data_IF_474450143801
#
_entry.id   IF_474450143801
#
_cell.length_a   1.000
_cell.length_b   1.000
_cell.length_c   1.000
_cell.angle_alpha   90.00
_cell.angle_beta   90.00
_cell.angle_gamma   90.00
#
_symmetry.space_group_name_H-M   'P 1'
#
loop_
_entity.id
_entity.type
_entity.pdbx_description
1 polymer ?
#
# COMPACT_ATOMS: atom_id res chain seq x y z
N UNK A 1 49.61 -20.11 22.36
CA UNK A 1 49.36 -20.22 21.15
C UNK A 1 47.73 -21.47 20.92
N UNK A 2 47.08 -21.42 20.76
CA UNK A 2 46.11 -20.20 20.19
C UNK A 2 44.90 -20.26 21.07
N UNK A 3 44.63 -18.77 21.64
CA UNK A 3 43.64 -18.19 22.06
C UNK A 3 42.30 -18.25 20.63
N UNK A 4 41.40 -19.26 20.69
CA UNK A 4 39.68 -19.39 19.97
C UNK A 4 39.42 -18.21 20.80
N UNK A 5 39.79 -17.06 20.80
CA UNK A 5 38.61 -15.86 21.14
C UNK A 5 37.00 -15.80 19.65
N UNK A 6 36.28 -16.94 20.24
CA UNK A 6 34.64 -17.04 19.63
C UNK A 6 34.40 -15.11 20.02
N UNK A 7 34.93 -14.35 18.94
CA UNK A 7 34.05 -13.15 19.02
C UNK A 7 32.73 -13.75 18.52
N UNK A 8 31.53 -13.01 19.23
CA UNK A 8 30.37 -13.16 18.98
C UNK A 8 30.14 -11.91 18.08
N UNK A 9 29.74 -11.81 16.92
CA UNK A 9 29.67 -11.48 15.27
C UNK A 9 28.41 -10.48 16.11
N UNK A 10 28.30 -9.52 16.75
CA UNK A 10 27.29 -8.44 16.72
C UNK A 10 26.91 -8.37 15.72
N UNK A 11 25.81 -8.39 15.20
CA UNK A 11 25.19 -8.11 13.85
C UNK A 11 24.68 -6.95 14.22
N UNK A 12 24.14 -5.49 13.53
CA UNK A 12 23.11 -4.71 13.60
C UNK A 12 21.96 -4.62 12.59
N UNK A 13 21.36 -4.62 13.01
CA UNK A 13 19.98 -4.85 12.45
C UNK A 13 19.68 -2.72 11.94
N UNK A 14 19.14 -2.94 10.66
CA UNK A 14 18.90 -1.21 10.27
C UNK A 14 17.14 -1.24 10.27
N UNK A 15 17.02 -0.23 9.89
CA UNK A 15 15.23 -0.17 10.13
C UNK A 15 15.20 1.56 9.94
N UNK A 16 13.85 1.55 9.44
CA UNK A 16 13.33 3.38 9.22
C UNK A 16 11.96 3.32 10.25
N UNK A 17 12.38 4.45 11.35
CA UNK A 17 11.20 4.62 12.45
C UNK A 17 10.34 6.01 12.32
N UNK A 18 9.24 5.89 11.93
CA UNK A 18 8.35 6.90 12.19
C UNK A 18 8.12 7.06 13.68
N UNK A 19 8.17 7.69 14.51
CA UNK A 19 7.35 8.20 15.68
C UNK A 19 6.09 8.82 16.18
N UNK A 20 5.94 7.86 16.89
CA UNK A 20 4.09 8.33 17.68
C UNK A 20 4.12 10.27 17.66
N UNK A 21 3.17 10.37 17.09
CA UNK A 21 2.83 11.97 16.95
C UNK A 21 3.60 12.81 15.79
N UNK A 22 4.56 12.04 15.16
CA UNK A 22 5.57 12.80 13.93
C UNK A 22 4.53 12.93 12.97
N UNK A 23 4.79 13.87 12.31
CA UNK A 23 3.64 14.20 10.96
C UNK A 23 2.96 15.45 11.39
N UNK A 24 2.66 16.39 10.17
CA UNK A 24 1.68 17.60 10.69
C UNK A 24 0.35 16.82 11.16
N UNK A 25 -0.51 17.50 11.30
CA UNK A 25 -2.12 17.72 12.41
C UNK A 25 -1.98 16.64 13.08
N UNK A 26 -0.93 16.38 13.93
CA UNK A 26 -1.51 15.40 15.40
C UNK A 26 -0.26 13.76 14.88
N UNK A 27 0.22 13.93 13.50
CA UNK A 27 1.21 12.85 13.10
C UNK A 27 0.65 11.71 12.97
N UNK A 28 1.54 10.53 12.86
CA UNK A 28 1.06 9.37 13.18
C UNK A 28 0.30 8.78 14.23
N UNK A 29 -0.59 8.07 14.44
CA UNK A 29 -0.74 7.46 15.72
C UNK A 29 -0.17 6.41 16.71
N UNK A 30 1.02 6.04 15.89
CA UNK A 30 1.71 4.79 17.03
C UNK A 30 2.97 4.68 15.79
N UNK A 31 3.93 4.00 16.81
CA UNK A 31 5.00 4.35 15.86
C UNK A 31 4.86 3.54 14.93
N UNK A 32 5.63 3.72 13.44
CA UNK A 32 5.86 2.72 12.54
C UNK A 32 7.30 2.20 12.18
N UNK A 33 7.49 1.20 12.00
CA UNK A 33 9.03 0.68 11.46
C UNK A 33 8.62 -0.01 10.06
N UNK A 34 10.09 0.41 8.69
CA UNK A 34 9.66 -0.07 7.59
C UNK A 34 10.86 -0.96 7.56
N UNK A 35 11.36 -2.12 7.27
CA UNK A 35 12.87 -2.67 7.05
C UNK A 35 13.29 -3.33 5.92
N UNK A 36 14.14 -3.36 5.47
CA UNK A 36 14.52 -4.10 4.22
C UNK A 36 15.00 -5.59 4.84
N UNK A 37 14.26 -6.11 3.73
CA UNK A 37 14.60 -7.82 4.12
C UNK A 37 15.76 -8.35 3.73
N UNK A 38 16.61 -7.21 2.91
CA UNK A 38 18.15 -7.30 2.91
C UNK A 38 19.13 -7.16 4.11
N UNK A 39 18.92 -6.06 5.03
CA UNK A 39 19.01 -5.68 6.67
C UNK A 39 18.67 -6.68 6.99
N UNK A 40 17.88 -7.53 7.15
CA UNK A 40 17.65 -8.97 8.37
C UNK A 40 18.46 -9.78 7.58
N UNK A 41 18.75 -10.09 7.12
CA UNK A 41 19.49 -11.16 5.86
C UNK A 41 21.39 -10.75 6.64
N UNK A 42 21.46 -9.75 6.33
CA UNK A 42 22.80 -9.01 6.58
C UNK A 42 23.14 -9.08 8.01
N UNK A 43 21.88 -9.09 9.06
CA UNK A 43 22.32 -9.09 10.18
C UNK A 43 21.88 -10.42 10.56
N UNK A 44 22.30 -11.37 9.58
CA UNK A 44 22.07 -12.79 10.40
C UNK A 44 20.75 -13.29 10.89
N UNK A 45 19.88 -12.85 11.14
CA UNK A 45 18.35 -12.84 11.85
C UNK A 45 16.97 -13.20 11.22
N UNK A 46 16.39 -14.15 11.60
CA UNK A 46 14.71 -14.04 11.12
C UNK A 46 13.72 -12.64 11.04
N UNK A 47 13.17 -12.83 9.95
CA UNK A 47 12.02 -11.72 10.44
C UNK A 47 11.53 -11.86 11.38
N UNK A 48 10.84 -12.61 12.55
CA UNK A 48 10.66 -12.92 13.56
C UNK A 48 11.56 -12.23 14.74
N UNK A 49 12.70 -12.35 14.60
CA UNK A 49 13.73 -12.01 16.14
C UNK A 49 14.05 -10.27 15.53
N UNK A 50 13.41 -9.85 13.95
CA UNK A 50 13.86 -8.42 13.91
C UNK A 50 12.23 -7.76 14.11
N UNK A 51 11.26 -8.21 14.13
CA UNK A 51 10.23 -7.60 14.86
C UNK A 51 10.44 -7.62 16.57
N UNK A 52 10.69 -8.93 17.09
CA UNK A 52 10.97 -9.28 18.28
C UNK A 52 11.94 -8.17 19.14
N UNK A 53 13.31 -7.60 18.40
CA UNK A 53 14.45 -6.81 18.51
C UNK A 53 13.48 -5.61 18.61
N UNK A 54 13.24 -5.15 17.20
CA UNK A 54 12.49 -3.58 17.04
C UNK A 54 11.24 -3.31 18.13
N UNK A 55 10.76 -4.01 18.41
CA UNK A 55 8.98 -3.67 19.53
C UNK A 55 10.07 -3.71 20.81
N UNK A 56 11.11 -4.18 20.93
CA UNK A 56 11.72 -4.23 22.46
C UNK A 56 12.82 -2.89 22.89
N UNK A 57 13.19 -2.46 21.75
CA UNK A 57 14.22 -0.64 20.70
C UNK A 57 12.78 0.13 21.21
N UNK A 58 11.49 -0.08 20.82
CA UNK A 58 11.03 0.56 20.62
C UNK A 58 9.55 0.82 21.85
N UNK A 59 9.41 -0.40 22.97
CA UNK A 59 9.37 0.10 23.89
C UNK A 59 7.39 0.43 24.06
N UNK A 60 6.76 0.30 23.05
CA UNK A 60 5.62 1.24 22.86
C UNK A 60 5.06 0.41 21.62
N UNK A 61 3.67 1.42 21.30
CA UNK A 61 2.72 0.43 20.34
C UNK A 61 3.36 0.83 18.87
N UNK A 62 3.52 -0.12 18.05
CA UNK A 62 4.04 -0.44 16.95
C UNK A 62 3.62 -1.31 15.64
N UNK A 63 3.63 -0.28 14.53
CA UNK A 63 3.10 -1.30 13.34
C UNK A 63 4.75 -1.71 12.62
N UNK A 64 5.08 -2.65 12.41
CA UNK A 64 6.18 -2.79 11.37
C UNK A 64 5.84 -4.01 10.34
N UNK A 65 6.44 -3.56 9.42
CA UNK A 65 6.78 -4.08 7.73
C UNK A 65 7.81 -4.22 7.18
N UNK A 66 7.91 -5.13 7.08
CA UNK A 66 8.95 -5.88 5.87
C UNK A 66 9.06 -6.07 4.77
N UNK A 67 9.66 -5.01 3.54
CA UNK A 67 9.66 -4.97 2.33
C UNK A 67 11.03 -5.79 1.97
N UNK A 68 10.24 -6.29 0.75
CA UNK A 68 11.08 -7.07 -0.61
C UNK A 68 11.46 -5.79 -1.14
N UNK A 69 12.40 -5.37 -1.37
CA UNK A 69 12.78 -3.97 -2.58
C UNK A 69 12.33 -4.61 -3.95
N UNK A 70 13.52 -6.20 -3.98
CA UNK A 70 13.58 -6.20 -5.31
C UNK A 70 12.21 -7.16 -6.12
N UNK A 71 11.03 -7.17 -4.78
CA UNK A 71 10.16 -7.92 -5.21
C UNK A 71 8.88 -7.03 -6.13
N UNK A 72 7.72 -7.08 -6.19
CA UNK A 72 6.68 -6.96 -7.03
C UNK A 72 5.46 -7.09 -6.36
N UNK A 73 4.69 -6.06 -6.48
CA UNK A 73 3.07 -6.38 -6.01
C UNK A 73 2.25 -5.51 -6.50
N UNK A 74 0.61 -5.08 -6.54
CA UNK A 74 -0.46 -4.68 -7.04
C UNK A 74 -0.70 -3.85 -6.33
N UNK A 75 -1.13 -2.38 -6.13
CA UNK A 75 -2.10 -1.63 -5.32
C UNK A 75 -3.89 -2.50 -5.79
N UNK A 76 -4.61 -1.52 -4.31
CA UNK A 76 -5.64 -2.53 -4.70
C UNK A 76 -6.54 -2.20 -5.81
N UNK A 77 -6.01 -1.39 -6.43
CA UNK A 77 -7.02 -1.22 -7.94
C UNK A 77 -6.03 -1.78 -9.12
N UNK A 78 -4.50 -2.72 -9.01
CA UNK A 78 -4.58 -3.59 -9.98
C UNK A 78 -3.62 -2.82 -10.56
N UNK A 79 -2.76 -2.01 -9.94
CA UNK A 79 -1.78 -1.06 -10.25
C UNK A 79 -0.19 -1.81 -10.04
N UNK A 80 0.61 -2.85 -11.21
CA UNK A 80 1.63 -3.14 -10.89
C UNK A 80 2.76 -2.22 -10.32
N UNK A 81 3.59 -2.50 -9.26
CA UNK A 81 4.41 -1.60 -8.40
C UNK A 81 5.89 -2.93 -8.24
N UNK A 82 6.65 -1.54 -8.71
CA UNK A 82 8.04 -2.44 -7.86
C UNK A 82 8.35 -2.23 -5.90
N UNK A 83 8.85 -3.06 -5.54
CA UNK A 83 8.86 -3.52 -3.57
C UNK A 83 7.33 -3.94 -3.29
N UNK A 84 7.95 -4.97 -3.11
CA UNK A 84 6.76 -5.64 -1.84
C UNK A 84 6.57 -5.79 -0.75
N UNK A 85 5.94 -5.53 0.40
CA UNK A 85 5.62 -5.91 2.24
C UNK A 85 5.73 -7.87 1.83
N UNK A 86 6.51 -7.96 2.33
CA UNK A 86 6.71 -9.56 2.36
C UNK A 86 6.28 -10.06 3.97
N UNK A 87 6.20 -9.39 5.00
CA UNK A 87 5.78 -9.45 6.29
C UNK A 87 4.99 -8.29 6.96
N UNK A 88 4.12 -8.71 8.06
CA UNK A 88 4.00 -6.95 8.48
C UNK A 88 3.71 -7.90 10.19
N UNK A 89 3.89 -7.09 11.06
CA UNK A 89 3.87 -7.34 12.43
C UNK A 89 3.02 -5.90 13.00
N UNK A 90 2.70 -6.27 14.49
CA UNK A 90 2.41 -5.12 15.55
C UNK A 90 3.01 -5.47 16.42
N UNK A 91 3.25 -4.82 17.77
CA UNK A 91 4.67 -4.96 18.77
C UNK A 91 3.76 -3.65 19.88
N UNK A 92 4.10 -4.04 21.23
CA UNK A 92 3.62 -3.38 21.94
C UNK A 92 4.55 -3.58 23.22
N UNK A 93 4.69 -2.56 24.37
CA UNK A 93 5.52 -2.60 25.57
C UNK A 93 6.99 -3.69 25.30
N UNK A 94 7.77 -3.75 24.23
CA UNK A 94 8.73 -4.63 23.91
C UNK A 94 8.18 -6.01 23.49
N UNK A 95 6.91 -6.45 23.16
CA UNK A 95 6.92 -7.39 22.63
C UNK A 95 5.85 -7.95 21.61
N UNK A 96 5.62 -9.09 20.96
CA UNK A 96 5.29 -9.08 19.92
C UNK A 96 4.14 -10.50 20.32
N UNK A 97 2.55 -10.21 19.99
CA UNK A 97 2.24 -11.68 20.60
C UNK A 97 2.46 -12.41 19.32
N UNK A 98 2.29 -14.06 20.35
CA UNK A 98 2.69 -15.21 19.84
C UNK A 98 2.30 -15.58 18.71
N UNK A 99 0.82 -15.38 18.29
CA UNK A 99 -0.01 -16.05 17.57
C UNK A 99 -0.80 -15.12 16.73
N UNK A 100 -1.30 -13.74 17.20
CA UNK A 100 -1.52 -12.76 17.05
C UNK A 100 -0.62 -11.35 15.72
N UNK A 101 0.27 -11.90 16.86
CA UNK A 101 1.30 -10.31 16.37
C UNK A 101 1.81 -10.29 14.69
N UNK A 102 2.05 -11.36 14.29
CA UNK A 102 3.20 -11.57 12.89
C UNK A 102 2.47 -12.31 11.80
N UNK A 103 2.26 -11.56 10.66
CA UNK A 103 1.40 -12.40 9.62
C UNK A 103 2.50 -11.93 8.41
N UNK A 104 2.55 -13.02 7.25
CA UNK A 104 3.18 -13.23 6.20
C UNK A 104 2.69 -12.99 4.92
N UNK A 105 3.20 -12.74 4.34
CA UNK A 105 2.77 -12.22 3.07
C UNK A 105 3.20 -13.51 1.82
N UNK A 106 1.61 -13.80 1.35
CA UNK A 106 2.05 -15.00 0.71
C UNK A 106 2.85 -14.71 -1.01
N UNK A 107 4.17 -15.58 -1.85
CA UNK A 107 4.87 -15.24 -2.87
C UNK A 107 3.78 -16.30 -3.66
N UNK A 108 3.32 -15.45 -4.83
CA UNK A 108 2.66 -16.21 -5.95
C UNK A 108 3.24 -16.62 -6.72
N UNK A 109 3.26 -17.60 -7.67
CA UNK A 109 3.90 -17.64 -8.92
C UNK A 109 2.97 -17.12 -9.84
N UNK A 110 3.84 -16.48 -10.48
CA UNK A 110 2.80 -15.92 -12.25
C UNK A 110 3.14 -16.95 -13.57
N UNK A 111 1.87 -17.08 -13.39
CA UNK A 111 1.57 -18.69 -14.33
C UNK A 111 0.28 -17.93 -15.63
N UNK A 112 0.68 -18.17 -16.67
CA UNK A 112 -0.33 -17.99 -17.52
C UNK A 112 -1.68 -17.94 -17.09
N UNK A 113 -1.91 -18.95 -16.94
CA UNK A 113 -3.13 -19.60 -16.07
C UNK A 113 -3.63 -18.42 -15.14
N UNK A 114 -2.78 -18.04 -14.11
CA UNK A 114 -3.23 -16.86 -13.18
C UNK A 114 -3.33 -15.57 -14.30
N UNK A 115 -2.65 -15.04 -14.91
CA UNK A 115 -2.80 -13.76 -16.01
C UNK A 115 -4.05 -14.42 -16.70
N UNK A 116 -4.83 -15.31 -17.00
CA UNK A 116 -6.06 -15.67 -17.67
C UNK A 116 -6.97 -15.01 -16.60
N UNK A 117 -7.17 -15.38 -15.50
CA UNK A 117 -7.97 -15.17 -14.08
C UNK A 117 -7.56 -13.92 -14.03
N UNK A 118 -6.75 -13.16 -13.78
CA UNK A 118 -6.01 -11.89 -13.41
C UNK A 118 -5.75 -11.13 -13.91
N UNK A 119 -6.02 -10.79 -15.64
CA UNK A 119 -5.68 -9.92 -16.56
C UNK A 119 -4.89 -8.43 -16.00
N UNK A 120 -4.65 -8.13 -15.03
CA UNK A 120 -4.30 -6.69 -14.38
C UNK A 120 -2.81 -7.40 -15.04
N UNK A 121 -2.45 -8.51 -14.30
CA UNK A 121 -0.97 -9.17 -13.81
C UNK A 121 -0.21 -9.26 -15.20
N UNK A 122 -0.69 -8.53 -16.51
CA UNK A 122 0.19 -9.00 -17.58
C UNK A 122 1.11 -7.72 -17.31
N UNK A 123 1.05 -6.53 -16.54
CA UNK A 123 1.78 -5.79 -16.63
C UNK A 123 2.97 -6.15 -15.89
N UNK A 124 2.92 -7.13 -14.97
CA UNK A 124 4.22 -7.82 -14.50
C UNK A 124 5.07 -8.49 -15.55
N UNK A 125 4.50 -8.93 -16.97
CA UNK A 125 4.96 -9.99 -18.31
C UNK A 125 6.15 -9.24 -18.40
N UNK A 126 5.23 -7.47 -18.90
CA UNK A 126 5.66 -6.10 -19.60
C UNK A 126 6.82 -5.67 -18.59
N UNK A 127 6.47 -5.35 -17.60
CA UNK A 127 7.42 -4.23 -16.65
C UNK A 127 8.32 -4.80 -15.83
N UNK A 128 8.53 -6.27 -15.11
CA UNK A 128 8.43 -6.75 -14.36
C UNK A 128 9.02 -8.06 -14.45
N UNK A 129 9.26 -8.17 -15.33
CA UNK A 129 9.92 -9.64 -15.93
C UNK A 129 10.84 -10.07 -14.87
N UNK A 130 10.57 -11.82 -14.02
CA UNK A 130 11.59 -12.17 -13.52
C UNK A 130 11.76 -12.01 -12.01
N UNK A 131 10.58 -10.91 -11.67
CA UNK A 131 10.51 -10.30 -10.24
C UNK A 131 9.21 -11.45 -9.89
N UNK A 132 9.62 -11.29 -8.44
CA UNK A 132 8.65 -12.11 -7.48
C UNK A 132 7.68 -11.68 -7.38
N UNK A 133 6.56 -11.56 -7.29
CA UNK A 133 5.20 -11.23 -6.78
C UNK A 133 4.70 -11.58 -5.29
N UNK A 134 4.43 -10.73 -4.57
CA UNK A 134 3.87 -11.19 -3.40
C UNK A 134 2.85 -9.90 -3.29
N UNK A 135 1.68 -10.89 -2.32
CA UNK A 135 0.43 -10.40 -1.95
C UNK A 135 0.12 -10.44 -0.88
N UNK A 136 -1.29 -10.84 -0.72
CA UNK A 136 -1.51 -10.82 0.86
C UNK A 136 -1.65 -12.02 1.60
N UNK A 137 -1.60 -12.63 2.23
CA UNK A 137 -1.24 -13.87 3.14
C UNK A 137 -2.52 -14.94 2.65
N UNK A 138 -1.84 -16.22 2.50
CA UNK A 138 -2.40 -17.17 1.93
C UNK A 138 -3.74 -17.12 3.47
N UNK A 139 -5.27 -17.37 2.99
CA UNK A 139 -6.40 -17.64 4.31
C UNK A 139 -6.01 -19.11 5.22
N UNK A 140 -5.18 -20.09 4.53
CA UNK A 140 -5.31 -21.11 4.91
C UNK A 140 -4.08 -20.99 6.50
N UNK A 141 -3.03 -20.15 6.39
CA UNK A 141 -1.56 -19.83 7.24
C UNK A 141 -2.22 -18.80 8.13
N UNK A 142 -3.98 -18.44 8.35
CA UNK A 142 -4.12 -17.04 8.77
C UNK A 142 -4.79 -17.83 9.89
N UNK A 143 -4.53 -16.97 11.63
CA UNK A 143 -5.53 -17.60 12.49
C UNK A 143 -6.89 -16.62 12.12
N UNK A 144 -6.68 -15.22 11.61
CA UNK A 144 -8.03 -14.41 11.26
C UNK A 144 -8.46 -14.86 10.45
N UNK A 145 -9.44 -15.28 9.84
CA UNK A 145 -9.62 -15.84 9.11
C UNK A 145 -10.24 -14.32 7.52
N UNK A 146 -10.96 -13.71 8.22
CA UNK A 146 -11.24 -12.43 7.59
C UNK A 146 -10.73 -11.64 6.99
N UNK A 147 -10.13 -10.70 8.13
CA UNK A 147 -9.40 -9.65 7.74
C UNK A 147 -7.79 -10.22 7.70
N UNK A 148 -7.19 -9.02 6.84
CA UNK A 148 -5.56 -9.53 6.88
C UNK A 148 -5.41 -8.43 8.22
N UNK A 149 -5.17 -8.46 9.69
CA UNK A 149 -4.57 -8.08 10.62
C UNK A 149 -3.47 -8.64 11.46
N UNK A 150 -3.24 -7.98 12.39
CA UNK A 150 -2.23 -8.18 13.20
C UNK A 150 -2.64 -7.51 14.37
N UNK A 151 -2.35 -7.58 15.55
CA UNK A 151 -2.38 -6.80 17.00
C UNK A 151 -1.62 -7.55 17.86
N UNK A 152 -0.96 -6.68 18.65
CA UNK A 152 -0.32 -6.78 19.82
C UNK A 152 -0.59 -5.53 20.63
N UNK A 153 -0.71 -6.01 21.92
CA UNK A 153 -1.50 -4.81 22.42
C UNK A 153 -2.38 -3.61 22.43
N UNK A 154 -1.98 -2.48 21.93
CA UNK A 154 -2.43 -1.65 21.76
C UNK A 154 -2.31 -1.11 20.04
N UNK A 155 -1.30 -2.07 19.44
CA UNK A 155 -0.86 -1.83 18.15
C UNK A 155 -1.59 -2.88 17.26
N UNK A 156 -2.48 -2.34 16.21
CA UNK A 156 -2.77 -3.08 15.36
C UNK A 156 -2.14 -2.96 13.77
N UNK A 157 -2.24 -3.44 13.15
CA UNK A 157 -1.80 -3.65 11.69
C UNK A 157 -2.49 -4.70 10.31
N UNK A 158 -2.91 -3.74 9.89
CA UNK A 158 -4.22 -4.69 8.97
C UNK A 158 -4.06 -4.16 7.72
N UNK A 159 -4.96 -4.81 6.64
CA UNK A 159 -5.06 -4.42 5.36
C UNK A 159 -3.70 -5.03 4.75
N UNK A 160 -3.28 -5.61 4.81
CA UNK A 160 -1.84 -6.24 4.51
C UNK A 160 -0.76 -5.21 4.52
N UNK A 161 -0.97 -4.67 5.58
CA UNK A 161 0.23 -3.37 6.38
C UNK A 161 0.33 -2.16 5.44
N UNK A 162 -1.37 -1.87 5.42
CA UNK A 162 -1.78 -0.38 4.46
C UNK A 162 -2.58 0.17 5.10
N UNK A 163 -2.85 -0.31 6.37
CA UNK A 163 -3.83 0.03 7.79
C UNK A 163 -2.97 -0.37 8.72
N UNK A 164 -2.73 1.03 9.86
CA UNK A 164 -2.28 1.34 11.12
C UNK A 164 -3.27 1.90 12.16
N UNK A 165 -3.39 1.26 13.19
CA UNK A 165 -4.28 2.21 14.62
C UNK A 165 -3.96 1.59 15.60
N UNK A 166 -4.27 2.37 16.45
CA UNK A 166 -3.85 2.68 18.14
C UNK A 166 -5.45 2.23 18.44
N UNK A 167 -5.42 0.96 19.03
CA UNK A 167 -6.84 0.13 19.47
C UNK A 167 -7.11 0.78 20.73
N UNK A 168 -6.41 1.77 21.17
CA UNK A 168 -7.23 2.30 22.70
C UNK A 168 -7.60 3.56 22.33
N UNK A 169 -6.60 4.34 21.58
CA UNK A 169 -7.21 5.63 20.92
C UNK A 169 -7.79 5.65 20.05
N UNK A 170 -8.37 4.85 19.43
CA UNK A 170 -9.06 4.76 17.94
C UNK A 170 -8.80 5.37 16.90
N UNK A 171 -7.46 5.94 17.17
CA UNK A 171 -6.84 6.88 16.03
C UNK A 171 -5.87 6.19 14.86
N UNK A 172 -6.25 6.02 13.78
CA UNK A 172 -6.02 5.02 12.13
C UNK A 172 -5.18 6.25 11.38
N UNK A 173 -4.31 5.62 10.83
CA UNK A 173 -3.65 6.13 9.57
C UNK A 173 -3.57 4.74 7.94
N UNK A 174 -4.00 5.84 6.92
CA UNK A 174 -3.85 5.27 5.98
C UNK A 174 -2.20 5.14 5.39
N UNK A 175 -1.78 4.07 4.81
CA UNK A 175 -0.09 3.91 4.21
C UNK A 175 -0.66 3.02 3.21
N UNK A 176 -0.62 3.79 1.87
CA UNK A 176 -1.06 2.98 0.72
C UNK A 176 0.61 3.08 0.38
N UNK A 177 0.60 1.91 -0.53
CA UNK A 177 1.63 0.51 -0.48
C UNK A 177 2.74 1.74 -1.35
N UNK A 178 2.34 2.56 -2.61
CA UNK A 178 3.53 3.55 -2.96
C UNK A 178 3.71 4.88 -1.93
N UNK A 179 3.47 4.96 -1.14
CA UNK A 179 3.88 6.29 -0.40
C UNK A 179 4.47 5.51 0.59
N UNK A 180 4.96 4.18 0.86
CA UNK A 180 5.75 3.65 1.84
C UNK A 180 6.89 2.95 0.92
N UNK A 181 6.73 2.73 -0.25
CA UNK A 181 7.69 2.51 -1.11
C UNK A 181 8.85 4.43 -1.37
N UNK A 182 8.22 5.09 -1.10
CA UNK A 182 9.28 6.35 -1.32
C UNK A 182 9.57 6.94 0.27
N UNK A 183 8.95 6.05 1.19
CA UNK A 183 9.96 5.85 2.19
C UNK A 183 10.62 4.85 1.99
N UNK A 184 10.87 3.65 2.12
CA UNK A 184 11.77 3.21 1.57
C UNK A 184 13.26 3.67 0.81
N UNK A 185 12.17 4.00 -0.14
CA UNK A 185 13.37 5.27 -1.14
C UNK A 185 14.08 6.82 -0.70
N UNK A 186 13.79 6.86 0.40
CA UNK A 186 13.69 8.44 1.03
C UNK A 186 12.95 9.33 -0.40
N UNK A 187 12.13 9.13 -0.45
CA UNK A 187 11.51 10.27 -1.67
C UNK A 187 10.38 10.69 -1.45
N UNK A 188 10.00 11.67 -1.92
CA UNK A 188 8.98 12.51 -1.74
C UNK A 188 7.59 11.94 -1.58
N UNK A 189 7.08 12.79 -0.58
CA UNK A 189 5.47 12.34 0.24
C UNK A 189 4.38 13.26 0.42
N UNK A 190 3.41 13.38 0.41
CA UNK A 190 2.27 13.63 0.88
C UNK A 190 1.61 13.38 1.82
N UNK A 191 1.76 14.03 3.08
CA UNK A 191 0.90 13.95 4.20
C UNK A 191 -0.05 14.45 4.51
N UNK A 192 -1.56 14.33 4.59
CA UNK A 192 -2.50 14.66 4.63
C UNK A 192 -3.64 13.94 5.33
N UNK A 193 -5.02 14.38 4.64
CA UNK A 193 -5.87 12.94 5.01
C UNK A 193 -6.64 12.79 3.67
N UNK A 194 -6.84 11.67 4.07
CA UNK A 194 -7.45 10.68 2.74
C UNK A 194 -8.59 11.51 2.14
N UNK A 195 -9.38 12.57 2.51
CA UNK A 195 -10.46 13.30 2.41
C UNK A 195 -11.70 12.39 1.31
N UNK A 196 -12.27 13.25 0.97
CA UNK A 196 -13.52 12.29 0.02
C UNK A 196 -13.46 11.24 -1.18
N UNK A 197 -12.07 11.71 -1.96
CA UNK A 197 -11.69 11.12 -3.46
C UNK A 197 -11.21 9.49 -2.34
N UNK A 198 -10.54 9.95 -1.68
CA UNK A 198 -8.95 8.30 -1.24
C UNK A 198 -10.18 7.67 -0.87
N UNK A 199 -11.55 8.00 0.02
CA UNK A 199 -12.37 7.33 0.81
C UNK A 199 -13.19 6.39 -0.26
N UNK A 200 -13.67 7.14 -1.38
CA UNK A 200 -14.14 5.85 -2.43
C UNK A 200 -13.40 5.30 -3.25
N UNK A 201 -12.05 5.60 -3.13
CA UNK A 201 -10.87 5.17 -4.42
C UNK A 201 -10.44 3.80 -4.02
N UNK A 202 -10.24 3.67 -2.14
CA UNK A 202 -10.01 2.44 -1.72
C UNK A 202 -10.72 1.18 -1.85
N UNK A 203 -12.51 1.46 -2.93
CA UNK A 203 -13.31 0.78 -2.76
C UNK A 203 -13.56 0.17 -4.25
N UNK A 204 -12.84 0.84 -5.12
CA UNK A 204 -12.45 0.17 -6.40
C UNK A 204 -11.20 -0.66 -6.51
N UNK A 205 -11.50 -1.80 -6.28
CA UNK A 205 -10.65 -3.24 -6.14
C UNK A 205 -10.32 -3.81 -7.70
N UNK A 206 -9.95 -4.82 -7.72
CA UNK A 206 -9.48 -6.05 -8.54
C UNK A 206 -9.72 -7.07 -8.05
N UNK A 207 -10.12 -8.00 -9.18
CA UNK A 207 -10.08 -9.64 -8.50
C UNK A 207 -8.67 -10.30 -7.86
N UNK A 208 -8.47 -10.36 -6.79
CA UNK A 208 -6.94 -11.04 -6.58
C UNK A 208 -6.82 -12.55 -5.80
N UNK A 209 -6.13 -13.32 -6.02
CA UNK A 209 -5.93 -14.39 -5.22
C UNK A 209 -5.02 -14.09 -4.21
N UNK A 210 -5.48 -13.89 -2.86
CA UNK A 210 -4.54 -13.48 -1.70
C UNK A 210 -4.44 -11.87 -2.17
N UNK A 211 -5.28 -11.53 -2.59
CA UNK A 211 -5.49 -9.97 -2.43
C UNK A 211 -4.96 -9.20 -1.18
N UNK A 212 -4.94 -7.96 -1.00
CA UNK A 212 -4.11 -6.94 0.44
C UNK A 212 -5.62 -7.02 0.79
N UNK A 213 -6.32 -7.03 0.76
CA UNK A 213 -7.89 -6.43 1.25
C UNK A 213 -8.66 -7.98 1.36
N UNK A 214 -8.67 -8.33 0.77
CA UNK A 214 -9.58 -9.98 0.01
C UNK A 214 -9.05 -10.62 -0.39
N UNK A 215 -9.00 -11.65 0.56
CA UNK A 215 -8.49 -12.91 0.25
C UNK A 215 -8.81 -13.50 -0.35
N UNK A 216 -9.93 -13.23 -1.75
CA UNK A 216 -10.35 -14.38 -2.78
C UNK A 216 -11.21 -13.17 -3.58
N UNK A 217 -11.06 -13.22 -5.19
CA UNK A 217 -11.43 -12.73 -6.29
C UNK A 217 -13.14 -12.74 -6.32
N UNK A 218 -13.81 -11.38 -4.99
CA UNK A 218 -14.79 -11.34 -5.10
C UNK A 218 -15.07 -10.11 -5.19
N UNK A 219 -14.17 -9.13 -5.62
CA UNK A 219 -14.69 -7.66 -6.54
C UNK A 219 -13.77 -7.91 -8.10
N UNK A 220 -14.24 -8.03 -9.10
CA UNK A 220 -13.96 -7.56 -10.22
C UNK A 220 -13.31 -5.91 -10.55
N UNK A 221 -12.45 -6.04 -11.99
CA UNK A 221 -12.42 -4.23 -11.89
C UNK A 221 -13.44 -3.37 -12.29
N UNK A 222 -14.51 -2.64 -11.98
CA UNK A 222 -15.24 -1.99 -12.35
C UNK A 222 -16.69 -1.95 -11.21
N UNK A 223 -16.17 -2.88 -10.25
CA UNK A 223 -17.24 -2.98 -8.80
C UNK A 223 -16.49 -1.94 -8.15
N UNK A 224 -17.32 -2.02 -7.00
CA UNK A 224 -17.04 -1.37 -5.39
C UNK A 224 -17.04 -1.91 -4.37
N UNK A 225 -16.19 -1.89 -3.72
CA UNK A 225 -15.74 -3.53 -2.57
C UNK A 225 -16.74 -2.57 -0.85
N UNK A 226 -16.94 -1.54 -1.29
CA UNK A 226 -17.95 -0.68 -0.34
C UNK A 226 -18.88 -0.86 0.01
N UNK A 227 -19.81 -0.84 -1.62
CA UNK A 227 -21.17 -0.62 -1.56
C UNK A 227 -21.87 -0.06 -0.57
N UNK A 228 -21.46 1.41 -0.53
CA UNK A 228 -21.94 2.18 0.31
C UNK A 228 -22.77 3.31 -0.24
N UNK A 229 -22.73 3.66 -1.41
CA UNK A 229 -23.50 4.83 -2.23
C UNK A 229 -22.45 5.64 -1.79
N UNK A 230 -23.43 6.81 -2.05
CA UNK A 230 -23.20 8.49 -1.58
C UNK A 230 -22.03 8.37 -0.21
N UNK A 231 -22.56 7.66 0.47
CA UNK A 231 -21.87 7.43 2.10
C UNK A 231 -20.28 7.21 1.70
N UNK A 232 -19.79 6.36 0.88
CA UNK A 232 -18.62 5.76 0.63
C UNK A 232 -17.58 6.88 0.85
N UNK A 233 -18.15 8.02 0.00
CA UNK A 233 -17.19 9.36 0.23
C UNK A 233 -16.55 9.66 1.56
N UNK A 234 -17.60 9.03 2.56
CA UNK A 234 -17.64 9.74 4.49
C UNK A 234 -16.79 8.10 5.01
N UNK A 235 -16.67 7.13 4.72
CA UNK A 235 -15.60 5.94 5.38
C UNK A 235 -14.79 6.05 6.06
N UNK A 236 -13.56 6.90 4.86
CA UNK A 236 -12.35 7.11 5.60
C UNK A 236 -11.96 8.50 5.37
N UNK A 237 -12.71 9.65 4.98
CA UNK A 237 -12.36 10.78 4.96
C UNK A 237 -11.36 11.61 5.93
N UNK A 238 -11.42 11.41 7.19
CA UNK A 238 -10.82 11.75 8.06
C UNK A 238 -10.24 11.10 8.44
N UNK A 239 -9.48 10.14 7.88
CA UNK A 239 -8.12 9.49 8.51
C UNK A 239 -6.60 9.79 7.82
N UNK A 240 -5.98 10.00 8.72
CA UNK A 240 -4.57 10.69 7.99
C UNK A 240 -4.15 9.38 7.07
N UNK A 241 -3.04 10.32 6.31
CA UNK A 241 -2.23 9.50 5.41
C UNK A 241 -1.27 9.99 5.02
N UNK A 242 -0.15 8.96 4.37
CA UNK A 242 1.30 8.77 3.81
C UNK A 242 0.54 8.58 2.39
N UNK A 243 1.36 9.38 1.47
CA UNK A 243 0.65 8.31 0.16
C UNK A 243 2.12 9.19 -0.86
N UNK A 244 2.69 8.41 -1.93
CA UNK A 244 3.46 9.22 -2.62
C UNK A 244 3.13 10.24 -3.71
N UNK A 245 3.64 10.89 -3.77
CA UNK A 245 3.49 12.58 -4.94
C UNK A 245 2.18 11.73 -5.99
N UNK A 246 1.69 12.09 -6.19
CA UNK A 246 0.65 12.33 -7.80
C UNK A 246 1.33 12.33 -8.66
N UNK A 247 2.69 12.72 -8.93
CA UNK A 247 3.96 12.40 -10.37
C UNK A 247 3.84 10.98 -10.34
N UNK A 248 4.29 10.21 -9.23
CA UNK A 248 4.97 8.91 -8.95
C UNK A 248 3.58 8.03 -9.18
N UNK A 249 2.26 8.81 -8.51
CA UNK A 249 1.39 7.76 -9.09
C UNK A 249 0.82 7.52 -10.28
N UNK A 250 0.99 8.82 -11.09
CA UNK A 250 0.56 8.71 -12.24
C UNK A 250 1.90 7.88 -13.21
N UNK A 251 2.85 7.85 -12.82
CA UNK A 251 3.80 7.32 -13.72
C UNK A 251 4.26 5.60 -13.79
N UNK A 252 2.91 5.45 -12.76
CA UNK A 252 3.06 3.77 -12.39
C UNK A 252 1.47 3.43 -13.01
N UNK A 253 0.41 4.15 -12.66
CA UNK A 253 -0.93 4.11 -13.98
C UNK A 253 -0.98 4.31 -15.22
N UNK A 254 0.63 5.28 -15.81
CA UNK A 254 0.70 5.58 -17.10
C UNK A 254 1.40 4.38 -17.24
N UNK A 255 2.01 3.70 -16.78
CA UNK A 255 3.23 2.53 -17.42
C UNK A 255 2.22 1.20 -17.70
N UNK A 256 0.77 1.15 -16.35
CA UNK A 256 -0.22 -0.01 -16.46
C UNK A 256 -1.08 0.43 -17.88
N UNK A 257 -1.58 1.89 -18.49
CA UNK A 257 -2.22 2.08 -19.23
C UNK A 257 -1.43 1.87 -20.87
N UNK A 258 -0.32 2.01 -20.91
CA UNK A 258 0.69 1.32 -21.88
C UNK A 258 1.04 -0.33 -22.00
N UNK A 259 0.64 -0.83 -20.67
CA UNK A 259 0.63 -2.37 -20.70
C UNK A 259 -0.45 -2.71 -21.74
N UNK A 260 -1.56 -1.88 -21.49
CA UNK A 260 -2.87 -2.12 -22.32
C UNK A 260 -3.44 -2.16 -21.42
N UNK A 261 -3.94 -1.89 -20.23
CA UNK A 261 -4.90 -1.92 -19.37
C UNK A 261 -5.72 -0.97 -19.48
N UNK A 262 -7.66 -1.81 -19.63
CA UNK A 262 -8.36 -0.82 -19.22
C UNK A 262 -8.98 -0.10 -17.73
N UNK A 263 -9.39 0.90 -17.86
CA UNK A 263 -10.24 0.80 -16.23
C UNK A 263 -11.42 0.26 -16.30
N UNK A 264 -11.84 -0.31 -15.36
CA UNK A 264 -13.13 -0.68 -15.47
C UNK A 264 -13.14 -2.38 -15.99
N UNK A 265 -12.65 -3.12 -16.67
CA UNK A 265 -12.49 -3.53 -17.04
C UNK A 265 -11.13 -4.82 -16.43
N UNK A 266 -10.01 -4.31 -16.64
CA UNK A 266 -8.62 -5.22 -16.29
C UNK A 266 -8.13 -4.52 -15.21
N UNK A 267 -8.17 -3.07 -14.86
CA UNK A 267 -7.94 -2.54 -13.16
C UNK A 267 -8.95 -1.77 -13.17
N UNK A 268 -8.80 -1.96 -12.06
CA UNK A 268 -9.82 -0.42 -11.10
C UNK A 268 -10.36 0.39 -11.38
N UNK A 269 -11.44 1.18 -11.03
CA UNK A 269 -12.28 2.45 -11.49
C UNK A 269 -11.80 3.55 -10.70
N UNK A 270 -10.98 3.27 -9.88
CA UNK A 270 -10.51 4.44 -8.92
C UNK A 270 -10.42 5.73 -9.81
N UNK A 271 -10.62 7.33 -8.53
CA UNK A 271 -10.87 8.06 -9.27
C UNK A 271 -9.71 8.84 -10.19
N UNK A 272 -8.35 8.87 -9.86
CA UNK A 272 -7.20 8.78 -10.25
C UNK A 272 -6.69 8.10 -11.39
N UNK A 273 -7.07 6.96 -11.13
CA UNK A 273 -6.83 6.00 -12.17
C UNK A 273 -7.67 6.44 -13.75
N UNK A 274 -9.29 6.76 -13.54
CA UNK A 274 -10.03 7.41 -14.19
C UNK A 274 -9.75 8.47 -14.84
N UNK A 275 -9.38 9.37 -14.04
CA UNK A 275 -8.68 10.58 -14.38
C UNK A 275 -7.44 11.02 -15.29
N UNK A 276 -6.41 9.75 -14.78
CA UNK A 276 -5.51 9.31 -15.92
C UNK A 276 -5.45 8.88 -17.10
N UNK A 277 -6.82 8.27 -17.15
CA UNK A 277 -6.74 7.78 -18.88
C UNK A 277 -7.62 8.40 -19.24
N UNK A 278 -8.36 9.30 -18.66
CA UNK A 278 -9.50 10.20 -19.74
C UNK A 278 -8.13 11.29 -19.68
N UNK A 279 -7.07 11.64 -19.24
CA UNK A 279 -6.05 12.94 -19.72
C UNK A 279 -5.02 11.98 -20.85
N UNK A 280 -4.65 10.69 -20.83
CA UNK A 280 -4.26 10.43 -22.09
C UNK A 280 -5.15 9.84 -23.08
N UNK A 281 -6.07 10.15 -23.05
CA UNK A 281 -7.63 9.86 -24.10
C UNK A 281 -7.72 8.08 -24.49
N UNK A 282 -7.35 7.48 -23.41
CA UNK A 282 -7.22 6.01 -23.55
C UNK A 282 -8.48 5.01 -23.06
N UNK A 283 -8.74 3.95 -23.58
CA UNK A 283 -9.87 3.54 -23.47
C UNK A 283 -10.14 3.37 -21.55
N UNK A 284 -11.76 3.92 -21.68
CA UNK A 284 -12.26 3.19 -20.08
C UNK A 284 -13.24 2.02 -20.53
N UNK A 285 -13.57 1.27 -19.82
CA UNK A 285 -14.39 0.42 -20.07
C UNK A 285 -16.10 0.81 -19.08
N UNK A 286 -16.78 1.79 -19.81
CA UNK A 286 -17.63 2.35 -18.76
C UNK A 286 -18.94 1.48 -18.66
N UNK A 287 -19.19 0.59 -19.59
CA UNK A 287 -20.12 -0.68 -19.32
C UNK A 287 -20.02 -1.73 -18.63
N UNK A 288 -18.56 -1.56 -18.30
CA UNK A 288 -17.77 -2.77 -17.25
C UNK A 288 -18.35 -2.05 -15.83
N UNK A 289 -17.96 -0.64 -15.27
CA UNK A 289 -18.16 -0.14 -14.36
C UNK A 289 -19.74 -0.15 -13.92
N UNK A 290 -20.13 -0.69 -12.99
CA UNK A 290 -21.36 -0.76 -11.87
C UNK A 290 -22.07 -0.01 -11.50
N UNK A 291 -23.24 -0.06 -11.98
CA UNK A 291 -23.85 0.91 -10.88
C UNK A 291 -23.48 1.57 -9.78
N UNK A 292 -23.41 0.38 -8.75
CA UNK A 292 -22.97 0.67 -7.81
C UNK A 292 -21.60 1.84 -7.57
N UNK A 293 -20.78 1.41 -8.27
CA UNK A 293 -19.80 1.90 -8.54
C UNK A 293 -19.95 3.66 -9.25
N UNK A 294 -20.28 3.98 -9.89
CA UNK A 294 -21.14 5.30 -10.47
C UNK A 294 -21.57 5.76 -9.71
N UNK A 295 -22.35 5.54 -8.60
CA UNK A 295 -22.74 6.01 -7.61
C UNK A 295 -21.80 6.60 -6.28
N UNK A 296 -20.96 5.76 -6.13
CA UNK A 296 -19.88 6.33 -5.40
C UNK A 296 -18.76 7.48 -6.49
N UNK A 297 -18.84 7.07 -7.10
CA UNK A 297 -17.83 7.81 -8.29
C UNK A 297 -18.32 9.27 -8.45
N UNK A 298 -19.80 9.31 -8.59
CA UNK A 298 -20.53 10.86 -8.79
C UNK A 298 -20.74 11.59 -7.53
N UNK A 299 -20.79 10.53 -6.50
CA UNK A 299 -20.59 11.09 -5.08
C UNK A 299 -19.40 12.00 -4.70
N UNK A 300 -17.98 11.68 -5.61
CA UNK A 300 -16.78 13.13 -5.53
C UNK A 300 -16.85 13.43 -6.77
N UNK A 301 -17.76 13.84 -7.81
CA UNK A 301 -17.75 14.46 -9.32
C UNK A 301 -17.07 13.86 -10.01
N UNK A 302 -16.78 12.57 -10.40
CA UNK A 302 -16.66 11.74 -11.28
C UNK A 302 -17.56 11.11 -11.96
N UNK A 303 -18.15 11.67 -12.43
CA UNK A 303 -19.26 11.37 -13.90
C UNK A 303 -18.91 10.78 -15.09
N UNK A 304 -19.70 9.93 -15.57
CA UNK A 304 -19.59 9.36 -16.86
C UNK A 304 -19.50 10.26 -18.25
N UNK A 305 -20.40 11.53 -17.80
CA UNK A 305 -20.41 12.83 -18.64
C UNK A 305 -19.28 13.58 -18.98
N UNK A 306 -18.51 13.57 -17.14
CA UNK A 306 -16.94 14.15 -17.17
C UNK A 306 -16.01 13.31 -17.80
N UNK A 307 -16.28 12.00 -17.98
CA UNK A 307 -15.21 11.24 -18.26
C UNK A 307 -15.08 11.33 -20.07
N UNK A 308 -16.41 11.08 -20.36
CA UNK A 308 -17.04 11.29 -22.11
C UNK A 308 -16.61 12.98 -22.70
N UNK A 309 -16.54 13.45 -21.88
CA UNK A 309 -16.69 14.74 -22.37
C UNK A 309 -15.39 15.25 -23.04
N UNK A 310 -15.23 16.27 -24.06
CA UNK A 310 -13.82 16.13 -25.09
C UNK A 310 -12.57 16.89 -24.42
N UNK A 311 -11.75 16.22 -24.28
CA UNK A 311 -10.58 17.11 -23.74
C UNK A 311 -9.17 17.00 -24.70
N UNK A 312 -8.45 17.89 -24.38
CA UNK A 312 -7.05 17.48 -25.16
C UNK A 312 -6.66 16.72 -24.39
N UNK A 313 -5.81 15.44 -25.43
CA UNK A 313 -4.60 14.77 -25.08
C UNK A 313 -3.48 15.06 -24.92
N UNK A 314 -3.21 14.29 -22.94
CA UNK A 314 -1.93 15.29 -22.70
C UNK A 314 -0.49 14.04 -23.14
N UNK A 315 0.58 14.27 -23.10
CA UNK A 315 1.40 13.36 -23.22
C UNK A 315 2.09 13.37 -21.55
N UNK A 316 2.77 11.88 -21.76
CA UNK A 316 3.07 11.32 -20.75
C UNK A 316 4.12 12.09 -19.66
N UNK A 317 4.67 13.29 -19.72
CA UNK A 317 5.44 14.06 -18.97
C UNK A 317 4.34 15.24 -18.88
N UNK A 318 3.67 15.57 -19.69
CA UNK A 318 2.58 16.47 -19.36
C UNK A 318 1.58 16.08 -18.38
N UNK A 319 0.96 15.24 -18.25
CA UNK A 319 0.91 14.20 -16.92
C UNK A 319 1.36 14.21 -15.96
N UNK A 320 2.65 13.92 -16.07
CA UNK A 320 3.24 13.57 -14.46
C UNK A 320 3.85 15.26 -14.25
N UNK A 321 3.94 16.31 -14.61
CA UNK A 321 4.10 17.94 -14.31
C UNK A 321 3.12 18.62 -14.01
N UNK A 322 1.68 18.05 -14.71
CA UNK A 322 0.56 18.71 -14.15
C UNK A 322 -0.33 17.41 -13.09
N UNK A 323 0.52 16.54 -12.56
CA UNK A 323 -0.54 15.53 -11.74
C UNK A 323 -1.12 16.28 -10.80
N UNK A 324 -0.86 17.28 -10.23
CA UNK A 324 -1.46 17.67 -8.70
C UNK A 324 -2.57 18.59 -9.04
N UNK A 325 -2.75 19.17 -10.71
CA UNK A 325 -4.17 19.43 -11.28
C UNK A 325 -5.00 18.41 -11.92
N UNK A 326 -4.18 16.96 -12.33
CA UNK A 326 -5.21 15.78 -13.10
C UNK A 326 -5.89 15.02 -12.14
N UNK A 327 -4.81 14.62 -10.99
CA UNK A 327 -5.18 12.95 -10.17
C UNK A 327 -6.02 13.87 -8.93
N UNK A 328 -7.11 13.73 -8.60
CA UNK A 328 -8.25 13.97 -7.17
C UNK A 328 -7.03 12.70 -6.02
N UNK A 329 -7.58 13.43 -5.22
CA UNK A 329 -6.97 12.56 -3.84
C UNK A 329 -6.73 13.36 -2.62
N UNK A 330 -5.72 13.45 -1.96
CA UNK A 330 -5.37 13.99 -0.10
C UNK A 330 -5.97 15.31 -0.36
N UNK A 331 -6.57 15.50 0.31
CA UNK A 331 -7.11 16.21 1.84
C UNK A 331 -6.13 17.13 2.27
N UNK A 332 -6.00 18.50 2.24
CA UNK A 332 -4.85 19.42 2.90
C UNK A 332 -3.70 18.79 2.99
N UNK A 333 -3.17 18.42 2.04
CA UNK A 333 -1.50 17.69 1.95
C UNK A 333 -0.78 18.54 1.82
N UNK A 334 0.33 17.70 2.92
CA UNK A 334 1.96 18.44 3.40
C UNK A 334 2.49 17.81 2.48
N UNK A 335 3.03 18.10 1.52
CA UNK A 335 4.48 17.93 0.38
C UNK A 335 5.36 18.07 1.42
N UNK A 336 6.62 17.15 1.65
CA UNK A 336 7.42 17.13 2.40
C UNK A 336 8.53 15.92 1.63
N UNK A 337 9.58 16.59 2.04
CA UNK A 337 10.74 14.65 1.76
C UNK A 337 10.08 13.68 3.34
N UNK A 338 10.47 12.21 2.55
CA UNK A 338 9.94 11.35 3.97
C UNK A 338 11.28 11.25 4.63
N UNK A 339 12.50 11.78 4.40
CA UNK A 339 13.59 11.97 5.66
C UNK A 339 12.91 13.02 6.88
N UNK A 340 12.12 14.04 6.81
CA UNK A 340 11.94 14.64 7.24
C UNK A 340 11.20 14.51 8.47
N UNK A 341 10.64 13.21 8.44
CA UNK A 341 9.42 12.76 9.74
C UNK A 341 10.39 10.84 9.81
N UNK A 342 11.41 10.55 9.38
CA UNK A 342 11.69 9.21 9.24
C UNK A 342 12.95 9.38 10.08
N UNK A 343 13.33 8.64 11.19
CA UNK A 343 14.54 7.93 12.23
C UNK A 343 15.53 7.14 11.26
N UNK A 344 16.12 6.90 11.19
CA UNK A 344 17.30 6.04 10.36
C UNK A 344 17.94 5.32 11.81
N UNK A 345 17.28 3.94 12.54
CA UNK A 345 17.65 3.49 13.59
C UNK A 345 18.70 2.20 13.16
N UNK A 346 19.68 2.02 14.69
CA UNK A 346 20.28 0.89 14.13
C UNK A 346 20.69 -0.15 15.87
N UNK A 347 20.27 -0.16 15.69
CA UNK A 347 20.45 -1.80 17.17
C UNK A 347 21.15 -2.98 17.23
N UNK A 348 21.05 -3.50 18.28
CA UNK A 348 22.34 -4.35 18.25
C UNK A 348 21.54 -6.03 18.39
N UNK A 349 21.64 -6.70 17.71
CA UNK A 349 20.34 -8.38 17.78
C UNK A 349 21.63 -9.30 17.64
#
# INVERSE_FOLDING_TARGET
MEDIKGGIVMANLKFRLIKEGVGPKGGVPLNIAFIDIRDIKEAGITIEHAFNAISKEVNGPIGMNVFDMDAVTTTSDGIAVDGAIIAMAAGDIGKVHKEFGILYMEEIPVTDELISEEPHLIQLVKNYQGKRLFRGPDPRKKLIPVHNAVMTGKAVNNNSATEMMNAVTMKEIILPILGQIQIMRDGPILFGYTGEVISVGIGMTVAEKYGRVFPTRQFRAGDTAHGSGQYAKTLKKNIPCIVASKAILAKYTIQALKAGMVPGKDIGCSPAVLCIAKAMGVPIAFDNITEKAWVELESVGITREFLKAKSRVLTEDEIIERSDEIVPGVEEPVAMSSMDIVEKVEIFV
#
